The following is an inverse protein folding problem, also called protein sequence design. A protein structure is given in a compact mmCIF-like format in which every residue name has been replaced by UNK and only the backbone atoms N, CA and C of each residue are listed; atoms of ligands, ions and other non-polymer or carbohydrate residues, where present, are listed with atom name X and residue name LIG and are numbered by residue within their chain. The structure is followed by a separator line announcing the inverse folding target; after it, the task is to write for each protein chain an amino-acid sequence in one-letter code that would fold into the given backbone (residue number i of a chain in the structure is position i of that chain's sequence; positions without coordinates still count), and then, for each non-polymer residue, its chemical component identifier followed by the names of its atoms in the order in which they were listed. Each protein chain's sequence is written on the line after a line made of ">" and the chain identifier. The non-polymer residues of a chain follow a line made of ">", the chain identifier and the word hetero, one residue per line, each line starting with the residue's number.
data_IF_355888172459
#
_entry.id   IF_355888172459
#
_cell.length_a   1.000
_cell.length_b   1.000
_cell.length_c   1.000
_cell.angle_alpha   90.00
_cell.angle_beta   90.00
_cell.angle_gamma   90.00
#
_symmetry.space_group_name_H-M   'P 1'
#
loop_
_entity.id
_entity.type
_entity.pdbx_description
1 polymer ?
#
# COMPACT_ATOMS: atom_id res chain seq x y z
N UNK A 1 44.45 7.12 4.16
CA UNK A 1 43.06 7.13 3.62
C UNK A 1 42.20 6.16 4.11
N UNK A 2 42.57 5.34 5.25
CA UNK A 2 41.49 4.38 5.98
C UNK A 2 40.60 4.61 7.27
N UNK A 3 41.06 5.58 8.65
CA UNK A 3 40.76 5.79 9.31
C UNK A 3 39.07 6.75 9.45
N UNK A 4 38.14 7.54 8.59
CA UNK A 4 37.04 8.28 8.56
C UNK A 4 36.07 7.20 8.17
N UNK A 5 36.35 5.90 7.77
CA UNK A 5 35.20 4.94 7.70
C UNK A 5 34.78 4.09 8.55
N UNK A 6 35.43 3.61 9.30
CA UNK A 6 35.79 3.40 11.04
C UNK A 6 35.24 4.02 11.99
N UNK A 7 35.56 5.37 12.24
CA UNK A 7 34.41 5.90 12.66
C UNK A 7 33.19 6.33 12.62
N UNK A 8 33.08 6.16 11.18
CA UNK A 8 31.44 6.22 10.80
C UNK A 8 30.62 4.84 11.17
N UNK A 9 30.80 4.02 11.43
CA UNK A 9 30.24 2.50 12.21
C UNK A 9 30.30 2.62 13.70
N UNK A 10 31.52 3.13 14.28
CA UNK A 10 30.99 3.10 15.61
C UNK A 10 30.56 4.34 16.23
N UNK A 11 30.13 5.17 15.17
CA UNK A 11 29.47 6.55 15.89
C UNK A 11 27.58 6.38 15.76
N UNK A 12 27.14 4.65 14.99
CA UNK A 12 25.90 4.60 15.14
C UNK A 12 25.63 3.39 15.91
N UNK A 13 26.89 2.63 16.03
CA UNK A 13 26.68 1.42 16.58
C UNK A 13 25.57 0.93 18.11
N UNK A 14 25.40 2.04 18.92
CA UNK A 14 24.24 1.94 19.48
C UNK A 14 23.31 2.48 19.92
N UNK A 15 22.88 3.36 18.56
CA UNK A 15 21.75 3.97 17.72
C UNK A 15 20.79 2.56 17.15
N UNK A 16 19.68 2.73 17.91
CA UNK A 16 18.54 2.05 17.11
C UNK A 16 18.15 2.07 15.95
N UNK A 17 18.26 1.21 14.81
CA UNK A 17 17.87 1.00 13.15
C UNK A 17 16.46 0.55 13.36
N UNK A 18 15.54 1.50 12.77
CA UNK A 18 14.31 0.57 12.21
C UNK A 18 14.12 0.83 10.52
N UNK A 19 14.24 -0.52 9.99
CA UNK A 19 13.98 -0.74 8.94
C UNK A 19 12.61 -1.20 8.33
N UNK A 20 11.79 -0.33 7.49
CA UNK A 20 10.62 -1.33 7.24
C UNK A 20 10.32 -1.61 5.64
N UNK A 21 9.68 -2.37 5.60
CA UNK A 21 9.46 -3.31 4.15
C UNK A 21 8.68 -4.42 4.29
N UNK A 22 7.73 -4.54 3.46
CA UNK A 22 6.88 -5.14 3.26
C UNK A 22 7.51 -6.73 2.18
N UNK A 23 6.89 -7.93 2.70
CA UNK A 23 7.05 -9.29 2.48
C UNK A 23 5.96 -10.08 1.55
N UNK A 24 5.81 -10.69 0.44
CA UNK A 24 4.46 -11.20 -0.05
C UNK A 24 4.03 -12.20 0.96
N UNK A 25 3.09 -12.60 1.48
CA UNK A 25 2.74 -13.90 2.11
C UNK A 25 1.54 -14.57 0.96
N UNK A 26 2.12 -15.69 0.63
CA UNK A 26 1.50 -16.92 -0.17
C UNK A 26 0.50 -17.46 0.26
N UNK A 27 -1.11 -18.24 0.01
CA UNK A 27 -2.32 -19.00 0.24
C UNK A 27 -1.93 -20.10 0.62
N UNK A 28 -0.82 -20.54 0.66
CA UNK A 28 0.02 -21.73 1.04
C UNK A 28 1.11 -21.20 2.51
N UNK A 29 0.80 -20.34 3.39
CA UNK A 29 1.00 -19.80 4.36
C UNK A 29 2.52 -20.85 4.95
N UNK A 30 3.68 -20.60 5.19
CA UNK A 30 4.62 -21.10 5.53
C UNK A 30 4.36 -20.96 6.66
N UNK A 31 5.30 -21.63 7.29
CA UNK A 31 5.29 -21.80 9.13
C UNK A 31 6.08 -20.34 9.65
N UNK A 32 6.92 -20.01 8.89
CA UNK A 32 7.61 -18.76 9.51
C UNK A 32 8.62 -18.41 8.30
N UNK A 33 8.56 -17.21 8.18
CA UNK A 33 10.39 -16.64 7.24
C UNK A 33 11.17 -16.60 8.55
N UNK A 34 12.48 -16.19 7.55
CA UNK A 34 13.71 -15.78 8.83
C UNK A 34 14.81 -14.48 8.00
N UNK A 35 14.69 -13.33 8.84
CA UNK A 35 15.59 -12.09 8.42
C UNK A 35 16.36 -12.46 8.73
N UNK A 36 17.84 -12.55 7.56
CA UNK A 36 18.83 -12.53 8.24
C UNK A 36 19.56 -11.55 7.79
N UNK A 37 20.31 -10.81 8.72
CA UNK A 37 21.19 -9.81 8.37
C UNK A 37 22.56 -9.93 8.70
N UNK A 38 23.49 -9.93 7.13
CA UNK A 38 24.60 -10.30 7.13
C UNK A 38 25.49 -8.92 6.51
N UNK A 39 26.72 -8.94 7.49
CA UNK A 39 28.07 -7.95 7.02
C UNK A 39 28.51 -8.22 5.64
N UNK A 40 29.11 -7.25 4.79
CA UNK A 40 29.17 -7.23 3.67
C UNK A 40 30.50 -7.34 3.57
N UNK A 41 31.34 -6.97 4.76
CA UNK A 41 32.73 -6.80 5.08
C UNK A 41 33.74 -7.66 6.17
N UNK A 42 32.59 -8.72 6.62
CA UNK A 42 33.41 -8.97 7.50
C UNK A 42 32.65 -10.60 7.71
N UNK A 43 33.75 -12.01 7.81
CA UNK A 43 33.40 -12.87 7.42
C UNK A 43 32.58 -13.73 8.96
N UNK A 44 31.63 -14.74 8.20
CA UNK A 44 30.68 -15.33 9.54
C UNK A 44 29.83 -14.41 10.65
N UNK A 45 30.15 -12.75 10.36
CA UNK A 45 28.90 -11.72 10.71
C UNK A 45 27.62 -11.84 9.98
N UNK A 46 26.75 -12.72 10.17
CA UNK A 46 25.54 -12.90 10.06
C UNK A 46 24.79 -12.92 11.35
N UNK A 47 23.82 -12.88 11.39
CA UNK A 47 22.70 -12.64 12.33
C UNK A 47 21.15 -13.24 11.92
N UNK A 48 20.24 -14.27 12.16
CA UNK A 48 18.89 -14.71 11.99
C UNK A 48 18.06 -14.78 12.54
N UNK A 49 17.08 -14.62 12.74
CA UNK A 49 15.98 -13.94 13.10
C UNK A 49 14.70 -14.88 12.35
N UNK A 50 13.78 -16.04 13.34
CA UNK A 50 12.45 -16.83 12.68
C UNK A 50 11.59 -15.46 13.00
N UNK A 51 10.43 -15.30 11.89
CA UNK A 51 9.54 -15.10 12.05
C UNK A 51 8.34 -15.86 12.12
N UNK A 52 7.35 -16.07 13.03
CA UNK A 52 6.50 -17.05 13.25
C UNK A 52 4.91 -16.95 12.33
N UNK A 53 4.41 -17.53 11.95
CA UNK A 53 2.73 -17.38 11.02
C UNK A 53 2.28 -17.99 12.38
N UNK A 54 2.39 -18.66 13.09
CA UNK A 54 1.61 -19.65 13.89
C UNK A 54 0.40 -18.95 14.37
N UNK A 55 0.46 -17.85 14.96
CA UNK A 55 -0.59 -16.81 15.19
C UNK A 55 -0.92 -15.56 14.47
N UNK A 56 -0.79 -16.32 13.15
CA UNK A 56 -0.92 -15.04 12.04
C UNK A 56 -2.46 -15.03 11.74
N UNK A 57 -3.12 -13.90 11.63
CA UNK A 57 -4.30 -13.96 11.01
C UNK A 57 -4.33 -12.81 9.44
N UNK A 58 -4.57 -13.81 8.97
CA UNK A 58 -4.46 -13.16 7.70
C UNK A 58 -6.23 -12.03 7.40
N UNK A 59 -6.12 -10.69 6.89
CA UNK A 59 -7.72 -10.18 6.72
C UNK A 59 -7.97 -11.02 5.98
N UNK A 60 -9.44 -10.74 5.62
CA UNK A 60 -10.05 -11.22 4.64
C UNK A 60 -9.76 -10.70 3.73
N UNK A 61 -9.79 -11.30 2.38
CA UNK A 61 -9.93 -10.92 0.96
C UNK A 61 -10.57 -9.64 0.91
N UNK A 62 -10.12 -8.50 0.50
CA UNK A 62 -11.46 -7.62 0.07
C UNK A 62 -12.65 -8.32 -1.20
N UNK A 63 -13.57 -7.80 -1.16
CA UNK A 63 -14.95 -7.97 -1.98
C UNK A 63 -13.77 -7.33 -3.33
N UNK A 64 -14.48 -7.84 -4.12
CA UNK A 64 -14.02 -7.64 -5.91
C UNK A 64 -14.68 -5.89 -5.59
N UNK A 65 -13.70 -4.69 -6.03
CA UNK A 65 -14.37 -3.58 -6.36
C UNK A 65 -15.13 -3.33 -7.13
N UNK A 66 -16.73 -2.80 -7.15
CA UNK A 66 -17.49 -2.78 -8.36
C UNK A 66 -17.55 -2.24 -9.26
N UNK A 67 -17.85 -3.11 -10.63
CA UNK A 67 -17.83 -2.56 -11.74
C UNK A 67 -18.30 -1.13 -12.22
N UNK A 68 -17.45 -0.58 -12.97
CA UNK A 68 -18.27 0.89 -13.69
C UNK A 68 -18.66 0.35 -15.15
N UNK A 69 -20.28 0.75 -14.75
CA UNK A 69 -20.91 0.07 -15.95
C UNK A 69 -21.21 1.05 -16.61
N UNK A 70 -21.45 0.63 -18.04
CA UNK A 70 -20.92 1.35 -19.54
C UNK A 70 -22.58 2.26 -19.55
N UNK A 71 -22.64 2.98 -18.65
CA UNK A 71 -23.82 3.74 -18.85
C UNK A 71 -23.56 5.22 -19.63
N UNK A 72 -24.80 5.33 -20.27
CA UNK A 72 -25.13 6.55 -20.86
C UNK A 72 -24.84 7.69 -20.43
N UNK A 73 -23.82 8.55 -20.56
CA UNK A 73 -23.27 9.93 -19.77
C UNK A 73 -24.65 10.82 -19.42
N UNK A 74 -24.87 11.28 -18.00
CA UNK A 74 -25.98 11.58 -17.80
C UNK A 74 -26.00 13.08 -17.74
N UNK A 75 -26.23 13.91 -18.28
CA UNK A 75 -26.70 15.24 -18.65
C UNK A 75 -26.95 16.00 -17.71
N UNK A 76 -26.07 17.63 -17.24
CA UNK A 76 -26.54 18.07 -16.09
C UNK A 76 -27.79 18.67 -15.59
N UNK A 77 -28.81 18.67 -16.77
CA UNK A 77 -30.34 18.58 -16.64
C UNK A 77 -30.95 17.91 -15.80
N UNK A 78 -30.25 16.65 -16.12
CA UNK A 78 -31.02 15.31 -15.13
C UNK A 78 -31.02 15.75 -13.61
N UNK A 79 -30.49 17.06 -12.84
CA UNK A 79 -30.69 17.84 -11.30
C UNK A 79 -31.50 18.36 -11.14
N UNK A 80 -32.74 18.76 -12.65
CA UNK A 80 -34.24 19.01 -12.61
C UNK A 80 -34.25 20.51 -11.89
N UNK A 81 -33.20 21.20 -11.78
CA UNK A 81 -33.29 22.44 -11.07
C UNK A 81 -32.19 23.74 -11.60
N UNK A 82 -32.90 24.73 -11.77
CA UNK A 82 -31.54 25.37 -13.03
C UNK A 82 -30.60 25.90 -12.16
N UNK A 83 -30.84 26.12 -10.78
CA UNK A 83 -30.05 26.90 -9.70
C UNK A 83 -28.61 26.08 -9.50
N UNK A 84 -29.34 24.90 -9.43
CA UNK A 84 -27.83 23.49 -9.58
C UNK A 84 -27.02 22.78 -10.19
N UNK A 85 -28.08 23.36 -11.60
CA UNK A 85 -27.53 23.19 -13.00
C UNK A 85 -26.04 24.47 -13.14
N UNK A 86 -26.49 25.25 -12.95
CA UNK A 86 -25.86 26.65 -13.18
C UNK A 86 -24.37 26.66 -12.30
N UNK A 87 -24.12 25.58 -11.27
CA UNK A 87 -23.10 24.85 -10.86
C UNK A 87 -21.91 24.51 -11.41
N UNK A 88 -22.16 23.41 -12.79
CA UNK A 88 -21.48 23.31 -13.38
C UNK A 88 -21.01 24.10 -14.52
N UNK A 89 -19.88 23.61 -14.88
CA UNK A 89 -19.59 24.07 -16.10
C UNK A 89 -19.50 23.16 -17.17
N UNK A 90 -19.80 21.84 -17.14
CA UNK A 90 -20.08 20.70 -18.27
C UNK A 90 -21.41 20.54 -18.66
N UNK A 91 -21.71 19.47 -19.64
CA UNK A 91 -22.76 19.57 -20.45
C UNK A 91 -22.99 17.70 -19.61
N UNK A 92 -22.12 16.96 -19.45
CA UNK A 92 -22.02 15.67 -19.21
C UNK A 92 -21.40 15.00 -17.97
N UNK A 93 -22.19 13.99 -16.94
CA UNK A 93 -21.36 13.96 -15.89
C UNK A 93 -20.17 12.39 -16.36
N UNK A 94 -19.47 12.20 -15.08
CA UNK A 94 -18.04 11.01 -15.99
C UNK A 94 -19.13 9.78 -15.37
N UNK A 95 -18.94 8.61 -15.86
CA UNK A 95 -19.11 7.29 -15.54
C UNK A 95 -19.45 7.18 -14.09
N UNK A 96 -18.38 7.30 -13.37
CA UNK A 96 -18.62 7.48 -11.82
C UNK A 96 -19.86 7.95 -11.39
N UNK A 97 -19.58 9.28 -11.44
CA UNK A 97 -20.86 10.83 -11.37
C UNK A 97 -22.39 10.41 -11.78
N UNK A 98 -22.22 9.14 -13.11
CA UNK A 98 -23.79 9.03 -13.74
C UNK A 98 -23.74 7.77 -13.00
N UNK A 99 -23.22 7.04 -12.52
CA UNK A 99 -23.57 5.39 -11.95
C UNK A 99 -23.85 5.61 -10.38
N UNK A 100 -23.40 6.58 -10.06
CA UNK A 100 -23.96 6.88 -8.40
C UNK A 100 -25.36 7.94 -8.44
N UNK A 101 -25.45 8.56 -9.65
CA UNK A 101 -26.67 9.76 -9.55
C UNK A 101 -27.58 9.40 -9.01
N UNK A 102 -28.13 8.38 -8.98
CA UNK A 102 -29.78 7.73 -8.46
C UNK A 102 -29.58 6.97 -7.39
N UNK A 103 -28.61 7.26 -6.77
CA UNK A 103 -28.24 6.95 -5.32
C UNK A 103 -27.83 7.37 -4.14
N UNK A 104 -27.42 8.70 -4.62
CA UNK A 104 -27.26 10.06 -4.15
C UNK A 104 -28.38 10.55 -3.93
#
# INVERSE_FOLDING_TARGET
>A
MGNLRAYRVIKYCEDEHYVKFFVPVFETLPPQYFIRVISDKWIASETQVAVSFRHLILPEKHPAPTELLDLQPLPVNALRNSKYEDLYNFKFFNGIQTQVFNTL
#
